data_IF_040146983023
#
_entry.id   IF_040146983023
#
_cell.length_a   1.000
_cell.length_b   1.000
_cell.length_c   1.000
_cell.angle_alpha   90.00
_cell.angle_beta   90.00
_cell.angle_gamma   90.00
#
_symmetry.space_group_name_H-M   'P 1'
#
loop_
_entity.id
_entity.type
_entity.pdbx_description
1 polymer ?
#
# COMPACT_ATOMS: atom_id res chain seq x y z
N UNK A 1 -1.29 -10.09 6.40
CA UNK A 1 -0.51 -9.96 5.03
C UNK A 1 -1.26 -8.89 3.42
N UNK A 2 0.10 -8.23 3.54
CA UNK A 2 -0.66 -7.54 1.91
C UNK A 2 0.24 -7.57 0.94
N UNK A 3 -0.61 -7.76 -0.35
CA UNK A 3 -0.25 -7.52 -1.48
C UNK A 3 -0.28 -7.12 -2.81
N UNK A 4 0.25 -6.24 -3.34
CA UNK A 4 0.44 -5.22 -4.65
C UNK A 4 0.69 -6.19 -5.71
N UNK A 5 0.08 -6.48 -7.00
CA UNK A 5 0.17 -7.36 -8.17
C UNK A 5 -0.58 -6.07 -9.46
N UNK A 6 0.34 -5.78 -10.09
CA UNK A 6 0.19 -5.52 -11.09
C UNK A 6 -0.61 -6.14 -12.10
N UNK A 7 -1.84 -5.79 -12.78
CA UNK A 7 -2.43 -6.57 -13.61
C UNK A 7 -2.42 -5.76 -14.55
N UNK A 8 -2.16 -4.81 -15.25
CA UNK A 8 -1.73 -4.16 -16.25
C UNK A 8 -0.61 -2.53 -16.08
N UNK A 9 -0.49 -2.02 -16.77
CA UNK A 9 0.04 -0.82 -16.49
C UNK A 9 -0.70 0.40 -15.62
N UNK A 10 -1.63 0.66 -15.48
CA UNK A 10 -2.71 1.24 -14.56
C UNK A 10 -3.16 0.82 -13.99
N UNK A 11 -3.40 -0.26 -13.86
CA UNK A 11 -4.39 -1.23 -12.82
C UNK A 11 -2.63 -2.10 -12.05
N UNK A 12 -3.21 -1.90 -10.56
CA UNK A 12 -2.79 -2.67 -9.23
C UNK A 12 -3.92 -3.28 -8.67
N UNK A 13 -3.85 -4.87 -8.71
CA UNK A 13 -5.00 -5.12 -7.84
C UNK A 13 -4.10 -5.43 -6.09
N UNK A 14 -4.92 -5.29 -5.31
CA UNK A 14 -4.27 -4.90 -3.84
C UNK A 14 -5.45 -6.33 -3.31
N UNK A 15 -4.30 -6.85 -2.54
CA UNK A 15 -5.08 -8.23 -1.99
C UNK A 15 -4.51 -8.11 -0.08
N UNK A 16 -5.42 -8.07 0.79
CA UNK A 16 -5.72 -7.71 2.24
C UNK A 16 -6.06 -9.17 3.03
N UNK A 17 -5.18 -9.59 3.66
CA UNK A 17 -5.87 -10.90 4.38
C UNK A 17 -4.79 -10.48 6.42
N UNK A 18 -6.30 -10.57 6.65
CA UNK A 18 -6.29 -10.02 8.50
C UNK A 18 -5.94 -11.40 9.06
N UNK A 19 -5.08 -11.54 9.78
CA UNK A 19 -5.06 -13.12 10.85
C UNK A 19 -5.49 -12.22 12.33
N UNK A 20 -6.39 -12.50 12.27
CA UNK A 20 -6.72 -11.91 14.12
C UNK A 20 -6.51 -12.76 15.36
N UNK A 21 -6.23 -12.40 17.14
CA UNK A 21 -5.98 -13.06 17.67
C UNK A 21 -7.31 -12.40 18.35
N UNK A 22 -8.13 -12.14 18.48
CA UNK A 22 -9.38 -11.58 18.87
C UNK A 22 -10.61 -12.77 18.46
N UNK A 23 -11.85 -12.95 19.32
CA UNK A 23 -12.67 -13.84 19.29
C UNK A 23 -13.87 -12.84 19.02
N UNK A 24 -14.81 -13.65 18.60
CA UNK A 24 -16.06 -12.53 18.17
C UNK A 24 -16.90 -11.67 19.15
N UNK A 25 -16.56 -12.43 20.93
CA UNK A 25 -16.61 -11.54 21.73
C UNK A 25 -16.39 -10.64 21.89
N UNK A 26 -15.03 -10.39 21.70
CA UNK A 26 -13.97 -9.04 22.03
C UNK A 26 -14.36 -7.98 20.85
N UNK A 27 -14.28 -8.61 19.93
CA UNK A 27 -14.55 -7.69 18.68
C UNK A 27 -15.02 -8.48 17.05
N UNK A 28 -16.54 -7.96 17.09
CA UNK A 28 -16.90 -8.54 16.04
C UNK A 28 -16.31 -8.67 14.65
N UNK A 29 -16.93 -9.90 13.99
CA UNK A 29 -16.23 -9.64 12.50
C UNK A 29 -16.42 -8.54 11.63
N UNK A 30 -18.02 -8.17 11.39
CA UNK A 30 -18.55 -7.40 11.07
C UNK A 30 -18.10 -5.79 11.30
N UNK A 31 -17.28 -5.06 12.84
CA UNK A 31 -16.56 -4.03 13.21
C UNK A 31 -15.55 -4.05 12.41
N UNK A 32 -14.83 -5.78 12.77
CA UNK A 32 -13.84 -5.27 12.37
C UNK A 32 -13.68 -4.53 10.11
N UNK A 33 -14.64 -5.80 9.75
CA UNK A 33 -14.80 -5.82 8.41
C UNK A 33 -14.61 -4.19 7.59
N UNK A 34 -15.43 -3.75 8.79
CA UNK A 34 -16.20 -1.80 8.36
C UNK A 34 -14.72 -0.86 8.67
N UNK A 35 -14.03 -0.89 9.74
CA UNK A 35 -12.89 -0.71 10.36
C UNK A 35 -11.76 -0.49 8.82
N UNK A 36 -11.64 -1.96 8.54
CA UNK A 36 -10.85 -2.02 7.52
C UNK A 36 -11.14 -1.46 6.08
N UNK A 37 -12.65 -1.62 5.68
CA UNK A 37 -13.16 -0.57 4.37
C UNK A 37 -12.87 0.61 4.54
N UNK A 38 -12.67 1.37 5.99
CA UNK A 38 -12.35 2.51 5.98
C UNK A 38 -10.80 2.98 5.53
N UNK A 39 -10.17 2.14 6.47
CA UNK A 39 -9.47 2.56 6.38
C UNK A 39 -8.71 2.36 4.33
N UNK A 40 -9.30 1.32 3.77
CA UNK A 40 -8.84 0.88 2.30
C UNK A 40 -9.24 2.47 1.52
N UNK A 41 -10.65 2.39 2.00
CA UNK A 41 -10.79 3.74 1.53
C UNK A 41 -10.13 5.04 1.44
N UNK A 42 -10.02 5.66 2.58
CA UNK A 42 -8.46 6.44 2.85
C UNK A 42 -7.28 6.33 1.83
N UNK A 43 -6.69 4.88 1.59
CA UNK A 43 -5.59 4.72 1.18
C UNK A 43 -5.90 4.97 -0.22
N UNK A 44 -6.83 4.29 -1.04
CA UNK A 44 -7.23 4.60 -2.33
C UNK A 44 -7.37 6.08 -2.73
N UNK A 45 -8.50 7.03 -1.54
CA UNK A 45 -8.55 8.51 -2.06
C UNK A 45 -7.06 8.91 -2.41
N UNK A 46 -6.27 8.52 -1.10
CA UNK A 46 -4.74 9.35 -1.12
C UNK A 46 -4.08 8.58 -2.49
N UNK A 47 -4.08 7.56 -2.78
CA UNK A 47 -3.34 7.13 -3.63
C UNK A 47 -4.14 7.70 -5.25
N UNK A 48 -5.07 7.68 -5.34
CA UNK A 48 -5.70 7.97 -6.43
C UNK A 48 -5.23 9.54 -6.43
N UNK A 49 -5.76 10.37 -5.86
CA UNK A 49 -5.04 11.87 -5.76
C UNK A 49 -3.61 12.06 -5.81
N UNK A 50 -2.28 11.35 -6.04
CA UNK A 50 -1.32 11.32 -5.83
C UNK A 50 -0.70 11.24 -7.61
N UNK A 51 -1.81 9.96 -8.02
CA UNK A 51 -1.20 9.19 -9.06
C UNK A 51 -1.12 10.36 -10.30
N UNK A 52 -2.05 11.16 -10.28
CA UNK A 52 -2.47 12.46 -11.25
C UNK A 52 -1.17 13.20 -11.35
N UNK A 53 -0.15 13.38 -10.14
CA UNK A 53 0.74 13.91 -9.94
C UNK A 53 2.58 13.73 -10.10
N UNK A 54 2.64 12.08 -9.63
CA UNK A 54 4.00 11.38 -10.14
C UNK A 54 4.36 10.94 -11.41
N UNK A 55 5.38 12.27 -11.18
CA UNK A 55 6.39 10.98 -12.75
C UNK A 55 6.99 9.53 -12.16
N UNK A 56 6.74 8.58 -12.89
CA UNK A 56 7.33 7.67 -12.18
C UNK A 56 8.85 7.07 -11.27
N UNK A 57 9.36 8.65 -11.29
CA UNK A 57 10.20 8.12 -10.64
C UNK A 57 10.23 9.92 -10.38
N UNK A 58 10.00 10.35 -9.05
CA UNK A 58 9.38 11.51 -8.40
C UNK A 58 10.70 12.15 -7.53
N UNK A 59 11.33 12.84 -8.83
CA UNK A 59 12.71 13.56 -9.04
C UNK A 59 12.58 14.73 -7.91
N UNK A 60 12.71 14.88 -6.58
CA UNK A 60 11.91 15.47 -5.61
C UNK A 60 11.51 15.48 -4.33
N UNK A 61 10.57 13.82 -3.86
CA UNK A 61 10.67 13.71 -3.06
C UNK A 61 11.52 14.06 -1.93
N UNK A 62 11.30 14.44 -0.63
CA UNK A 62 11.57 14.79 0.28
C UNK A 62 11.20 13.68 1.26
N UNK A 63 12.15 12.75 1.85
CA UNK A 63 12.07 11.66 2.39
C UNK A 63 11.93 12.27 3.90
N UNK A 64 11.48 11.66 4.60
CA UNK A 64 11.31 12.01 6.48
C UNK A 64 12.09 10.59 6.71
N UNK A 65 11.88 10.82 7.98
CA UNK A 65 13.02 9.56 8.60
C UNK A 65 11.75 8.25 8.60
N UNK A 66 10.61 7.96 8.44
CA UNK A 66 9.81 6.82 8.43
C UNK A 66 9.49 6.30 7.35
N UNK A 67 10.03 7.04 6.56
CA UNK A 67 10.48 6.59 4.78
C UNK A 67 11.70 5.66 4.42
N UNK A 68 12.50 5.27 5.30
CA UNK A 68 13.39 4.38 5.47
C UNK A 68 13.39 3.09 4.76
N UNK A 69 11.98 2.42 5.12
CA UNK A 69 11.62 0.81 4.49
C UNK A 69 11.38 1.16 3.31
N UNK A 70 10.51 2.26 2.85
CA UNK A 70 10.39 2.57 1.44
C UNK A 70 11.45 3.03 0.56
N UNK A 71 12.47 3.59 0.83
CA UNK A 71 13.36 4.23 0.16
C UNK A 71 14.73 2.61 -0.20
N UNK A 72 14.31 1.93 1.04
CA UNK A 72 15.11 0.27 0.74
C UNK A 72 14.49 -0.45 -0.09
N UNK A 73 12.65 -0.80 -0.24
CA UNK A 73 11.99 -0.95 -1.14
C UNK A 73 12.36 -1.11 -2.38
N UNK A 74 12.50 -0.01 -2.80
CA UNK A 74 12.44 1.10 -3.52
C UNK A 74 13.93 0.53 -4.84
N UNK A 75 14.81 0.81 -3.72
CA UNK A 75 16.44 -0.03 -3.55
C UNK A 75 16.44 -1.04 -4.70
N UNK A 76 15.83 -1.93 -3.86
CA UNK A 76 15.63 -3.70 -3.67
C UNK A 76 14.99 -3.77 -5.16
N UNK A 77 13.64 -3.09 -5.40
CA UNK A 77 12.88 -3.49 -6.44
C UNK A 77 14.01 -2.67 -8.21
N UNK A 78 14.18 -1.82 -7.80
CA UNK A 78 15.32 -1.36 -8.72
C UNK A 78 16.79 -2.61 -9.50
N UNK A 79 17.23 -3.58 -8.31
CA UNK A 79 17.81 -4.18 -8.59
C UNK A 79 17.27 -5.74 -8.94
N UNK A 80 16.05 -5.73 -8.31
CA UNK A 80 15.68 -7.12 -9.53
C UNK A 80 14.57 -6.63 -10.78
N UNK A 81 14.66 -5.49 -10.73
CA UNK A 81 14.04 -5.06 -12.43
C UNK A 81 15.04 -4.85 -12.93
N UNK A 82 16.64 -4.77 -12.74
CA UNK A 82 17.76 -4.25 -13.72
C UNK A 82 17.65 -2.72 -14.00
N UNK A 83 16.43 -2.71 -13.24
CA UNK A 83 16.63 -1.06 -13.59
C UNK A 83 17.70 0.33 -13.32
N UNK A 84 18.67 0.57 -13.71
CA UNK A 84 20.01 1.59 -13.41
C UNK A 84 19.67 3.19 -13.43
#
# INVERSE_FOLDING_TARGET
>A
MFHAVPTNPQDTRVSRFYVRNDTEKQVSAAAMVRFERGLIDQDRAILTAVAAVLEPWPTGEHLIEADQPIALMRQRLMDLLQLR
#
